data_IF_545749286015
#
_entry.id   IF_545749286015
#
_cell.length_a   1.000
_cell.length_b   1.000
_cell.length_c   1.000
_cell.angle_alpha   90.00
_cell.angle_beta   90.00
_cell.angle_gamma   90.00
#
_symmetry.space_group_name_H-M   'P 1'
#
loop_
_entity.id
_entity.type
_entity.pdbx_description
1 polymer ?
#
# COMPACT_ATOMS: atom_id res chain seq x y z
N UNK A 1 13.03 -2.85 -3.18
CA UNK A 1 11.27 -2.49 -2.88
C UNK A 1 10.89 -1.02 -2.59
N UNK A 2 9.49 -0.63 -3.10
CA UNK A 2 8.93 0.67 -3.25
C UNK A 2 9.69 1.74 -1.52
N UNK A 3 9.56 0.70 -0.50
CA UNK A 3 9.88 1.77 0.72
C UNK A 3 11.51 1.86 0.71
N UNK A 4 12.15 1.48 -0.11
CA UNK A 4 13.66 1.48 0.27
C UNK A 4 13.98 2.87 -0.54
N UNK A 5 14.01 3.71 0.27
CA UNK A 5 14.26 5.67 -0.35
C UNK A 5 15.67 5.45 0.23
N UNK A 6 16.27 4.72 0.99
CA UNK A 6 17.67 5.18 1.35
C UNK A 6 18.66 5.99 -0.26
N UNK A 7 19.39 7.27 0.27
CA UNK A 7 19.73 7.11 1.37
C UNK A 7 18.77 8.48 2.63
N UNK A 8 17.98 9.03 2.19
CA UNK A 8 16.69 9.41 2.06
C UNK A 8 16.39 8.66 3.83
N UNK A 9 15.67 9.68 4.69
CA UNK A 9 15.54 9.36 6.37
C UNK A 9 13.58 10.01 6.03
N UNK A 10 12.41 8.39 6.77
CA UNK A 10 11.24 8.56 6.36
C UNK A 10 10.84 9.43 8.26
N UNK A 11 10.03 9.88 8.27
CA UNK A 11 10.00 10.88 9.80
C UNK A 11 8.54 10.75 9.66
N UNK A 12 7.77 9.50 9.72
CA UNK A 12 6.01 9.33 10.91
C UNK A 12 5.69 9.89 11.48
N UNK A 13 6.13 10.64 12.56
CA UNK A 13 6.21 11.11 13.82
C UNK A 13 5.05 12.26 13.49
N UNK A 14 3.74 12.09 14.39
CA UNK A 14 2.96 13.24 14.37
C UNK A 14 3.81 14.79 14.82
N UNK A 15 3.27 15.61 13.87
CA UNK A 15 3.50 17.07 14.39
C UNK A 15 2.62 18.05 14.14
N UNK A 16 2.59 19.00 15.07
CA UNK A 16 1.30 20.54 14.73
C UNK A 16 2.45 21.66 13.89
N UNK A 17 3.11 20.67 13.43
CA UNK A 17 3.57 21.89 12.35
C UNK A 17 2.69 22.90 11.06
N UNK A 18 3.11 23.81 10.99
CA UNK A 18 1.98 24.62 9.92
C UNK A 18 2.99 24.50 8.88
N UNK A 19 2.19 24.69 7.44
CA UNK A 19 2.67 24.42 6.31
C UNK A 19 3.27 25.35 5.68
N UNK A 20 4.91 25.52 5.41
CA UNK A 20 5.73 27.01 4.90
C UNK A 20 5.32 26.54 2.94
N UNK A 21 5.83 27.46 2.25
CA UNK A 21 5.66 27.58 1.19
C UNK A 21 6.01 26.52 0.00
N UNK A 22 7.19 26.10 0.46
CA UNK A 22 7.63 24.48 -0.28
C UNK A 22 7.26 23.46 0.17
N UNK A 23 6.62 23.22 1.44
CA UNK A 23 6.27 22.03 1.39
C UNK A 23 5.01 21.48 0.28
N UNK A 24 5.55 20.49 0.59
CA UNK A 24 4.68 19.53 -0.62
C UNK A 24 3.15 19.23 -0.22
N UNK A 25 1.76 19.53 -0.78
CA UNK A 25 0.50 19.93 -0.60
C UNK A 25 -0.39 18.30 -1.46
N UNK A 26 -0.42 17.77 -0.68
CA UNK A 26 -1.56 16.49 -0.82
C UNK A 26 -2.94 16.96 -1.34
N UNK A 27 -3.12 16.73 -3.08
CA UNK A 27 -5.04 17.49 -2.73
C UNK A 27 -5.26 16.03 -3.41
N UNK A 28 -6.37 15.33 -3.17
CA UNK A 28 -6.88 14.76 -3.67
C UNK A 28 -8.80 14.15 -3.80
N UNK A 29 -8.77 13.88 -4.96
CA UNK A 29 -10.07 13.55 -5.40
C UNK A 29 -10.30 12.43 -5.71
N UNK A 30 -11.25 11.27 -4.83
CA UNK A 30 -11.45 10.32 -4.91
C UNK A 30 -9.86 9.51 -4.62
N UNK A 31 -9.71 8.95 -5.90
CA UNK A 31 -8.57 7.80 -6.06
C UNK A 31 -7.53 9.29 -7.35
N UNK A 32 -7.90 10.02 -7.51
CA UNK A 32 -7.13 11.28 -8.55
C UNK A 32 -5.98 11.79 -7.09
N UNK A 33 -5.02 12.34 -7.46
CA UNK A 33 -3.77 13.23 -7.16
C UNK A 33 -3.75 14.82 -8.20
N UNK A 34 -3.96 15.61 -6.82
CA UNK A 34 -3.29 17.21 -8.05
C UNK A 34 -1.20 16.91 -8.34
N UNK A 35 -1.24 16.83 -9.02
CA UNK A 35 -0.24 17.18 -9.82
C UNK A 35 0.33 18.47 -10.70
N UNK A 36 1.71 19.11 -10.05
CA UNK A 36 1.92 20.14 -10.99
C UNK A 36 2.76 19.50 -12.38
N UNK A 37 1.93 19.81 -13.64
CA UNK A 37 2.01 19.46 -15.05
C UNK A 37 2.46 18.08 -15.22
N UNK A 38 1.65 17.28 -14.55
CA UNK A 38 1.57 15.69 -14.51
C UNK A 38 3.14 14.93 -13.93
N UNK A 39 3.87 15.61 -13.32
CA UNK A 39 4.99 15.13 -13.27
C UNK A 39 5.42 15.40 -11.48
N UNK A 40 5.06 16.11 -10.74
CA UNK A 40 5.72 16.95 -9.60
C UNK A 40 4.08 16.98 -8.41
N UNK A 41 4.55 16.54 -7.40
CA UNK A 41 3.59 16.93 -6.42
C UNK A 41 3.69 18.16 -5.98
N UNK A 42 2.35 19.28 -6.41
CA UNK A 42 2.46 20.96 -5.76
C UNK A 42 3.04 21.04 -4.59
N UNK A 43 3.23 22.55 -4.33
CA UNK A 43 3.94 22.75 -3.23
C UNK A 43 2.47 23.57 -2.71
N UNK A 44 2.48 24.08 -1.67
CA UNK A 44 1.72 24.93 -1.09
C UNK A 44 1.98 26.22 -1.74
N UNK A 45 2.71 26.89 -1.92
CA UNK A 45 2.65 27.89 -2.77
C UNK A 45 2.20 28.28 -4.04
N UNK A 46 2.35 26.79 -4.74
CA UNK A 46 1.59 26.75 -5.78
C UNK A 46 -0.15 26.42 -5.95
N UNK A 47 -0.30 25.86 -4.69
CA UNK A 47 -1.83 25.56 -4.61
C UNK A 47 -2.18 26.92 -4.37
N UNK A 48 -1.54 27.96 -3.24
CA UNK A 48 -2.22 29.15 -3.10
C UNK A 48 -2.19 30.20 -4.10
N UNK A 49 -1.39 30.02 -4.81
CA UNK A 49 -1.60 30.83 -6.16
C UNK A 49 -2.66 30.94 -7.15
N UNK A 50 -3.54 29.67 -6.81
CA UNK A 50 -4.58 29.48 -7.63
C UNK A 50 -5.90 29.43 -6.39
N UNK A 51 -5.93 28.80 -5.37
CA UNK A 51 -7.08 29.20 -4.20
C UNK A 51 -6.55 29.70 -2.85
N UNK A 52 -7.90 30.05 -2.18
CA UNK A 52 -7.22 30.71 -0.74
C UNK A 52 -7.30 28.79 0.20
N UNK A 53 -5.46 29.05 0.38
CA UNK A 53 -5.67 28.32 1.97
C UNK A 53 -4.94 28.77 3.04
N UNK A 54 -6.00 28.51 3.99
CA UNK A 54 -4.87 29.17 5.16
C UNK A 54 -4.68 28.11 6.12
N UNK A 55 -4.08 28.42 6.79
CA UNK A 55 -2.57 28.13 7.16
C UNK A 55 -3.38 26.82 8.26
N UNK A 56 -4.89 26.50 8.98
CA UNK A 56 -5.16 25.63 9.56
C UNK A 56 -5.80 24.86 8.40
N UNK A 57 -6.10 24.92 7.40
CA UNK A 57 -6.84 24.48 6.08
C UNK A 57 -5.71 23.02 5.42
N UNK A 58 -4.13 23.36 6.19
CA UNK A 58 -3.35 22.22 5.82
C UNK A 58 -2.91 21.24 6.97
N UNK A 59 -3.10 19.77 6.64
CA UNK A 59 -2.52 19.35 8.24
C UNK A 59 -1.27 18.29 7.76
N UNK A 60 -0.07 18.37 8.71
CA UNK A 60 1.05 17.48 8.79
C UNK A 60 0.77 16.13 8.79
N UNK A 61 1.27 15.52 7.80
CA UNK A 61 1.57 13.99 7.33
C UNK A 61 2.65 13.26 7.83
N UNK A 62 3.64 14.19 7.07
CA UNK A 62 4.30 13.18 7.38
C UNK A 62 5.92 13.99 6.93
N UNK A 63 7.49 13.66 6.94
CA UNK A 63 8.65 14.22 6.39
C UNK A 63 9.89 13.44 5.57
N UNK A 64 10.27 13.44 4.68
CA UNK A 64 11.65 12.73 4.06
C UNK A 64 12.50 13.49 4.21
N UNK A 65 13.41 13.45 5.06
CA UNK A 65 14.44 14.53 5.15
C UNK A 65 13.69 15.67 5.70
N UNK A 66 14.14 16.90 5.02
CA UNK A 66 13.75 18.36 4.97
C UNK A 66 12.45 18.44 4.54
N UNK A 67 11.79 17.49 3.36
CA UNK A 67 10.61 17.63 2.42
C UNK A 67 9.31 16.86 3.90
N UNK A 68 8.74 17.93 3.82
CA UNK A 68 7.77 18.27 4.65
C UNK A 68 6.50 17.81 4.04
N UNK A 69 5.16 16.79 3.93
CA UNK A 69 4.15 16.72 3.66
C UNK A 69 3.07 17.09 4.55
N UNK A 70 1.90 17.74 3.48
CA UNK A 70 0.87 18.27 4.42
C UNK A 70 -0.62 17.67 2.97
N UNK A 71 -1.70 17.58 3.76
CA UNK A 71 -3.02 17.42 3.41
C UNK A 71 -3.97 18.41 3.36
N UNK A 72 -4.95 18.76 2.70
CA UNK A 72 -5.70 19.31 2.70
C UNK A 72 -7.41 18.63 2.35
N UNK A 73 -8.61 19.38 2.76
CA UNK A 73 -9.37 19.48 2.41
C UNK A 73 -10.31 20.31 1.37
N UNK A 74 -9.75 21.49 1.00
CA UNK A 74 -9.68 22.55 0.21
C UNK A 74 -10.02 22.11 -0.93
N UNK A 75 -10.99 22.17 -1.84
CA UNK A 75 -11.16 22.03 -3.59
C UNK A 75 -10.17 22.75 -4.44
N UNK A 76 -9.46 22.52 -4.82
CA UNK A 76 -8.08 22.97 -5.51
C UNK A 76 -8.60 22.54 -7.24
N UNK A 77 -9.00 24.48 -8.01
CA UNK A 77 -9.23 23.77 -9.22
C UNK A 77 -8.26 23.48 -9.92
N UNK A 78 -9.00 22.93 -10.87
CA UNK A 78 -7.69 22.76 -12.55
C UNK A 78 -7.28 23.39 -13.04
N UNK A 79 -6.04 23.67 -13.60
CA UNK A 79 -5.71 24.55 -14.41
C UNK A 79 -4.81 24.48 -15.63
N UNK A 80 -4.02 25.60 -16.18
CA UNK A 80 -2.92 24.68 -17.49
C UNK A 80 -1.91 24.14 -16.21
N UNK A 81 -1.37 24.35 -15.54
CA UNK A 81 -0.11 23.87 -14.36
C UNK A 81 -0.38 22.86 -13.79
N UNK A 82 -2.21 22.60 -12.88
CA UNK A 82 -2.33 21.62 -12.50
C UNK A 82 -3.86 20.84 -12.60
N UNK A 83 -3.00 19.24 -12.92
CA UNK A 83 -4.36 18.81 -13.13
C UNK A 83 -4.28 17.22 -12.20
N UNK A 84 -5.53 16.58 -12.26
CA UNK A 84 -5.73 15.46 -11.44
C UNK A 84 -5.50 14.57 -12.27
N UNK A 85 -4.93 13.42 -11.53
CA UNK A 85 -4.69 12.14 -12.22
C UNK A 85 -4.17 10.63 -11.48
N UNK A 86 -4.40 9.62 -11.98
CA UNK A 86 -4.68 8.63 -10.79
C UNK A 86 -3.04 8.90 -10.13
N UNK A 87 -3.65 8.07 -8.61
CA UNK A 87 -2.63 8.21 -7.40
C UNK A 87 -1.76 7.02 -7.60
N UNK A 88 -1.91 6.09 -8.89
CA UNK A 88 -0.95 5.25 -9.34
C UNK A 88 0.57 5.87 -10.26
N UNK A 89 0.30 7.08 -10.56
CA UNK A 89 1.30 7.65 -11.07
C UNK A 89 2.57 8.13 -10.54
N UNK A 90 2.37 8.13 -9.11
CA UNK A 90 3.28 7.77 -8.19
C UNK A 90 4.19 6.49 -7.23
N UNK A 91 3.61 5.65 -8.48
CA UNK A 91 4.78 4.22 -8.46
C UNK A 91 6.07 4.72 -9.42
N UNK A 92 5.81 5.70 -10.29
CA UNK A 92 6.73 5.30 -11.75
C UNK A 92 7.23 7.09 -10.95
N UNK A 93 7.05 7.74 -9.89
CA UNK A 93 7.67 8.98 -9.93
C UNK A 93 9.63 8.76 -9.59
N UNK A 94 9.57 10.13 -10.26
CA UNK A 94 11.64 9.77 -9.73
C UNK A 94 11.67 11.51 -9.61
N UNK A 95 12.43 11.57 -8.68
CA UNK A 95 13.01 10.86 -7.46
C UNK A 95 11.98 9.78 -6.65
N UNK A 96 12.20 8.50 -6.40
CA UNK A 96 11.24 7.27 -5.87
C UNK A 96 10.76 7.96 -4.65
N UNK A 97 11.87 8.38 -3.68
CA UNK A 97 11.01 8.91 -2.56
C UNK A 97 10.16 9.58 -2.09
N UNK A 98 10.10 10.71 -3.37
CA UNK A 98 8.46 11.20 -3.60
C UNK A 98 7.87 10.81 -3.52
N UNK A 99 7.63 9.80 -4.50
CA UNK A 99 6.29 9.10 -4.76
C UNK A 99 6.30 7.84 -4.02
N UNK A 100 6.74 7.39 -2.78
CA UNK A 100 6.46 6.72 -1.60
C UNK A 100 5.79 7.86 -0.70
N UNK A 101 6.47 8.89 -0.26
CA UNK A 101 6.26 10.09 0.54
C UNK A 101 4.74 10.69 0.05
N UNK A 102 4.50 10.69 -1.36
CA UNK A 102 3.09 10.75 -1.58
C UNK A 102 2.25 9.70 -1.55
N UNK A 103 2.68 8.61 -1.77
CA UNK A 103 1.74 7.64 -1.49
C UNK A 103 0.88 7.40 0.03
N UNK A 104 2.15 7.35 0.71
CA UNK A 104 1.86 7.25 2.24
C UNK A 104 1.06 8.50 2.59
N UNK A 105 1.46 9.50 2.31
CA UNK A 105 0.49 10.92 2.31
C UNK A 105 -0.34 10.83 1.61
N UNK A 106 -1.14 10.70 0.74
CA UNK A 106 -2.29 10.16 0.37
C UNK A 106 -3.30 8.94 0.70
N UNK A 107 -2.66 8.38 1.46
CA UNK A 107 -3.22 7.18 2.21
C UNK A 107 -3.98 7.73 3.29
N UNK A 108 -2.91 8.96 4.14
CA UNK A 108 -2.97 9.52 5.14
C UNK A 108 -4.82 10.42 4.40
N UNK A 109 -4.43 11.08 3.87
CA UNK A 109 -5.08 12.20 3.34
C UNK A 109 -6.53 11.59 2.92
N UNK A 110 -6.89 10.17 2.49
CA UNK A 110 -7.78 9.43 2.26
C UNK A 110 -8.84 8.98 3.20
N UNK A 111 -7.38 9.22 4.59
CA UNK A 111 -8.21 8.34 6.29
C UNK A 111 -8.64 9.62 6.67
N UNK A 112 -8.26 10.60 6.44
CA UNK A 112 -8.78 11.81 7.29
C UNK A 112 -9.88 12.36 6.41
N UNK A 113 -10.38 12.09 5.09
CA UNK A 113 -11.24 12.23 4.04
C UNK A 113 -12.80 11.56 4.38
N UNK A 114 -12.52 10.24 4.66
CA UNK A 114 -13.31 9.27 5.11
C UNK A 114 -14.18 9.21 6.18
N UNK A 115 -13.08 9.71 7.32
CA UNK A 115 -13.36 10.57 9.00
C UNK A 115 -14.08 11.73 8.83
N UNK A 116 -13.94 12.64 8.09
CA UNK A 116 -15.31 13.87 8.34
C UNK A 116 -16.22 13.70 8.56
N UNK A 117 -17.04 12.75 9.26
CA UNK A 117 -18.22 12.36 9.69
C UNK A 117 -17.94 10.98 10.57
N UNK A 118 -18.99 11.46 12.18
CA UNK A 118 -18.80 9.97 12.79
C UNK A 118 -19.35 9.00 12.50
N UNK A 119 -19.17 7.45 12.54
CA UNK A 119 -19.73 7.27 11.67
C UNK A 119 -20.99 6.25 12.65
N UNK A 120 -20.19 6.45 13.99
CA UNK A 120 -21.45 6.48 14.86
C UNK A 120 -23.18 6.88 15.67
N UNK A 121 -22.40 8.98 15.34
CA UNK A 121 -23.41 9.88 15.58
C UNK A 121 -23.69 10.67 14.34
N UNK A 122 -22.98 10.69 13.59
CA UNK A 122 -22.95 11.71 12.34
C UNK A 122 -22.69 12.91 12.38
N UNK A 123 -22.19 13.55 13.87
CA UNK A 123 -21.67 14.57 13.86
C UNK A 123 -20.06 14.61 13.05
N UNK A 124 -19.84 16.09 12.47
CA UNK A 124 -18.93 16.13 12.67
C UNK A 124 -17.75 16.13 13.04
N UNK A 125 -16.46 15.17 12.13
CA UNK A 125 -15.33 15.10 13.31
C UNK A 125 -14.45 16.44 13.56
N UNK A 126 -12.93 16.17 14.37
CA UNK A 126 -12.26 17.10 14.28
C UNK A 126 -10.76 16.38 14.69
N UNK A 127 -9.92 17.40 14.34
CA UNK A 127 -8.16 16.46 14.03
C UNK A 127 -7.94 16.46 15.97
N UNK A 128 -7.43 15.67 16.16
CA UNK A 128 -6.77 15.59 17.81
C UNK A 128 -5.47 16.70 17.49
N UNK A 129 -5.06 17.51 18.33
CA UNK A 129 -3.79 18.67 18.22
C UNK A 129 -2.67 17.95 19.23
N UNK A 130 -3.08 16.45 19.55
CA UNK A 130 -2.12 15.62 20.09
C UNK A 130 -1.03 14.41 19.55
N UNK A 131 -2.20 14.00 18.75
CA UNK A 131 -2.01 12.63 18.05
C UNK A 131 -2.69 12.77 16.47
N UNK A 132 -2.22 11.96 15.71
CA UNK A 132 -2.87 11.39 14.59
C UNK A 132 -3.73 10.63 14.98
N UNK A 133 -4.94 11.44 14.82
CA UNK A 133 -6.18 11.18 15.66
C UNK A 133 -7.35 11.59 15.08
N UNK A 134 -8.80 11.49 14.49
CA UNK A 134 -9.75 12.08 14.93
C UNK A 134 -10.81 12.02 15.98
N UNK A 135 -11.41 13.26 15.98
CA UNK A 135 -11.91 12.75 17.50
C UNK A 135 -13.43 13.57 16.97
N UNK A 136 -15.12 12.54 17.66
CA UNK A 136 -16.06 13.42 17.69
C UNK A 136 -16.55 14.13 18.67
N UNK A 137 -16.55 15.35 18.42
CA UNK A 137 -16.82 16.18 19.64
C UNK A 137 -18.38 15.59 20.73
N UNK A 138 -18.97 15.23 19.90
CA UNK A 138 -20.50 15.12 20.56
C UNK A 138 -20.27 13.72 21.21
N UNK A 139 -19.61 12.64 21.17
CA UNK A 139 -19.90 11.26 21.32
C UNK A 139 -18.45 10.81 21.67
N UNK A 140 -17.52 11.49 21.53
CA UNK A 140 -15.68 11.54 22.20
C UNK A 140 -15.34 9.92 21.12
N UNK A 141 -16.13 9.53 20.17
CA UNK A 141 -15.35 8.53 19.60
C UNK A 141 -14.28 8.82 18.73
N UNK A 142 -13.14 8.27 18.94
CA UNK A 142 -11.67 8.17 18.41
C UNK A 142 -11.37 7.24 16.99
N UNK A 143 -10.88 8.01 15.93
CA UNK A 143 -10.34 6.87 14.88
C UNK A 143 -8.68 7.23 15.05
N UNK A 144 -8.30 6.10 14.48
CA UNK A 144 -6.65 6.28 14.29
C UNK A 144 -6.66 5.65 12.84
N UNK A 145 -5.58 5.90 12.35
CA UNK A 145 -5.12 5.69 10.59
C UNK A 145 -5.31 4.24 10.48
N UNK A 146 -5.96 3.72 9.59
CA UNK A 146 -6.31 1.98 9.43
C UNK A 146 -5.02 0.97 8.40
N UNK A 147 -4.61 0.23 8.94
CA UNK A 147 -3.81 -0.24 8.09
C UNK A 147 -4.13 -1.81 7.93
N UNK A 148 -4.91 -2.31 6.74
CA UNK A 148 -5.13 -3.50 6.50
C UNK A 148 -4.44 -4.78 6.44
N UNK A 149 -3.82 -5.64 7.41
CA UNK A 149 -2.90 -7.02 7.03
C UNK A 149 -3.25 -7.97 5.74
N UNK A 150 -2.18 -7.87 4.88
CA UNK A 150 -2.12 -8.72 4.13
C UNK A 150 -1.37 -9.89 3.72
N UNK A 151 -1.53 -11.33 3.86
CA UNK A 151 -0.81 -12.27 3.24
C UNK A 151 -0.19 -12.26 2.28
N UNK A 152 1.08 -12.31 1.59
CA UNK A 152 1.78 -13.12 -0.11
C UNK A 152 2.57 -14.29 0.18
N UNK A 153 2.07 -15.35 -0.54
CA UNK A 153 2.34 -16.66 -0.60
C UNK A 153 3.54 -16.94 -1.68
N UNK A 154 4.52 -17.21 -1.71
CA UNK A 154 5.67 -17.95 -2.37
C UNK A 154 5.52 -19.40 -1.91
N UNK A 155 4.59 -20.24 -2.97
CA UNK A 155 4.09 -21.71 -2.36
C UNK A 155 5.24 -22.18 -3.16
N UNK A 156 5.96 -23.15 -2.93
CA UNK A 156 7.10 -23.84 -3.18
C UNK A 156 7.20 -25.39 -3.44
N UNK A 157 7.21 -25.90 -3.94
CA UNK A 157 7.44 -27.74 -4.20
C UNK A 157 8.68 -27.90 -5.26
N UNK A 158 9.72 -28.36 -4.37
CA UNK A 158 11.29 -28.36 -4.52
C UNK A 158 12.01 -27.28 -5.32
N UNK A 159 11.96 -27.87 -6.82
CA UNK A 159 12.92 -26.41 -7.48
C UNK A 159 11.51 -25.18 -7.98
N UNK A 160 10.44 -25.53 -7.89
CA UNK A 160 9.19 -25.12 -8.65
C UNK A 160 8.53 -23.90 -7.75
N UNK A 161 8.11 -22.85 -8.31
CA UNK A 161 7.13 -22.04 -7.57
C UNK A 161 5.84 -21.46 -8.25
N UNK A 162 4.61 -21.70 -7.45
CA UNK A 162 3.18 -21.44 -8.28
C UNK A 162 3.40 -19.89 -8.61
N UNK A 163 3.07 -20.03 -9.39
CA UNK A 163 2.51 -18.35 -9.79
C UNK A 163 0.88 -18.10 -10.44
N UNK A 164 0.34 -17.33 -10.08
CA UNK A 164 -0.99 -17.44 -10.05
C UNK A 164 -1.19 -16.42 -11.05
N UNK A 165 -2.07 -15.63 -11.53
CA UNK A 165 -2.86 -14.57 -12.29
C UNK A 165 -4.33 -14.49 -12.39
N UNK A 166 -4.72 -13.02 -12.05
CA UNK A 166 -5.95 -12.76 -11.68
C UNK A 166 -6.74 -12.35 -12.82
N UNK A 167 -8.02 -13.36 -12.57
CA UNK A 167 -9.07 -13.07 -13.86
C UNK A 167 -9.68 -11.52 -13.70
N UNK A 168 -9.82 -10.92 -12.87
CA UNK A 168 -10.14 -9.39 -13.25
C UNK A 168 -9.44 -8.25 -12.94
N UNK A 169 -9.07 -7.16 -13.92
CA UNK A 169 -8.18 -5.88 -13.11
C UNK A 169 -7.56 -5.49 -14.62
N UNK A 170 -7.58 -6.26 -15.42
CA UNK A 170 -6.19 -5.77 -16.80
C UNK A 170 -4.82 -5.99 -16.18
N UNK A 171 -4.38 -6.52 -15.10
CA UNK A 171 -3.70 -7.09 -14.34
C UNK A 171 -3.13 -8.35 -15.21
N UNK A 172 -2.36 -8.41 -16.15
CA UNK A 172 -1.44 -9.76 -16.95
C UNK A 172 -0.63 -10.30 -16.40
N UNK A 173 0.14 -9.75 -15.73
CA UNK A 173 1.38 -10.57 -15.00
C UNK A 173 1.35 -11.13 -14.07
N UNK A 174 1.89 -12.64 -13.70
CA UNK A 174 1.92 -13.42 -12.96
C UNK A 174 2.13 -12.44 -11.38
N UNK A 175 1.54 -13.22 -10.66
CA UNK A 175 1.60 -12.92 -9.10
C UNK A 175 1.75 -13.72 -8.21
N UNK A 176 2.30 -13.72 -6.65
CA UNK A 176 1.57 -15.25 -6.36
C UNK A 176 0.09 -14.45 -5.02
N UNK A 177 -0.24 -15.99 -4.72
CA UNK A 177 -1.39 -16.35 -4.05
C UNK A 177 -1.10 -14.93 -2.60
N UNK A 178 -2.40 -13.94 -2.99
CA UNK A 178 -2.60 -13.00 -1.35
C UNK A 178 -3.57 -12.77 -1.08
N UNK A 179 -4.03 -12.38 0.28
CA UNK A 179 -5.72 -12.37 0.89
C UNK A 179 -5.21 -11.57 1.90
N UNK A 180 -6.19 -11.02 2.49
CA UNK A 180 -6.61 -10.34 4.09
C UNK A 180 -6.80 -11.23 4.80
N UNK A 181 -5.91 -10.82 5.95
CA UNK A 181 -6.25 -11.74 7.47
C UNK A 181 -7.31 -11.02 7.73
N UNK A 182 -8.15 -12.30 7.88
CA UNK A 182 -9.16 -12.19 8.88
C UNK A 182 -9.52 -11.74 10.73
N UNK A 183 -10.25 -11.51 10.85
CA UNK A 183 -10.41 -10.58 12.68
C UNK A 183 -10.48 -12.50 13.15
N UNK A 184 -9.28 -12.38 13.53
CA UNK A 184 -9.17 -13.93 15.11
C UNK A 184 -8.01 -14.44 14.33
N UNK A 185 -7.98 -14.43 12.75
CA UNK A 185 -6.61 -15.07 12.47
C UNK A 185 -5.34 -15.23 12.71
N UNK A 186 -4.10 -15.91 12.83
CA UNK A 186 -3.05 -15.44 12.82
C UNK A 186 -2.59 -15.36 11.86
N UNK A 187 -1.16 -14.46 11.14
CA UNK A 187 -1.14 -14.66 9.58
C UNK A 187 -0.52 -16.04 9.21
N UNK A 188 -0.19 -16.86 9.45
CA UNK A 188 0.37 -18.39 9.62
C UNK A 188 -0.90 -18.99 8.98
N UNK A 189 -2.30 -18.71 9.96
CA UNK A 189 -3.96 -19.10 9.43
C UNK A 189 -4.25 -18.28 8.56
N UNK A 190 -3.82 -17.47 7.99
CA UNK A 190 -4.19 -16.44 6.95
C UNK A 190 -3.53 -17.30 5.65
N UNK A 191 -2.67 -17.48 5.92
CA UNK A 191 -1.46 -18.16 4.52
C UNK A 191 -2.51 -19.57 4.54
N UNK A 192 -2.61 -20.67 5.50
CA UNK A 192 -2.98 -21.74 4.74
C UNK A 192 -4.38 -21.98 4.42
N UNK A 193 -5.25 -20.45 5.00
CA UNK A 193 -6.54 -20.67 4.34
C UNK A 193 -7.04 -19.76 2.82
N UNK A 194 -5.83 -18.94 2.78
CA UNK A 194 -5.81 -18.32 1.24
C UNK A 194 -5.42 -19.10 0.30
N UNK A 195 -4.15 -20.14 0.86
CA UNK A 195 -3.44 -21.05 -0.06
C UNK A 195 -4.94 -22.18 -0.57
N UNK A 196 -5.74 -22.23 0.56
CA UNK A 196 -6.71 -23.38 0.43
C UNK A 196 -8.03 -22.76 -0.62
N UNK A 197 -8.17 -21.53 -0.47
CA UNK A 197 -9.36 -21.27 -1.09
C UNK A 197 -8.79 -21.03 -2.39
N UNK A 198 -7.81 -20.24 -2.52
CA UNK A 198 -7.62 -19.97 -3.54
C UNK A 198 -6.57 -20.93 -5.10
N UNK A 199 -5.93 -21.71 -4.45
CA UNK A 199 -5.41 -23.01 -5.58
C UNK A 199 -5.69 -24.31 -4.80
N UNK A 200 -6.29 -24.58 -3.82
CA UNK A 200 -6.79 -25.91 -2.82
C UNK A 200 -5.65 -27.12 -2.54
N UNK A 201 -4.39 -26.28 -2.56
CA UNK A 201 -3.02 -26.61 -1.48
C UNK A 201 -3.07 -27.04 -0.02
N UNK A 202 -2.41 -27.17 0.56
CA UNK A 202 -2.17 -27.46 1.50
C UNK A 202 -0.31 -27.58 1.61
N UNK A 203 0.03 -26.66 2.81
CA UNK A 203 0.88 -25.77 3.06
C UNK A 203 1.55 -26.65 4.65
N UNK A 204 2.90 -26.20 4.36
CA UNK A 204 3.43 -26.84 5.61
C UNK A 204 5.12 -25.47 5.36
N UNK A 205 5.70 -25.91 6.93
CA UNK A 205 7.26 -25.24 7.06
C UNK A 205 6.73 -23.73 6.23
N UNK A 206 5.55 -22.98 6.85
CA UNK A 206 5.48 -21.23 6.49
C UNK A 206 7.04 -20.36 7.19
N UNK A 207 7.49 -19.84 6.27
CA UNK A 207 8.75 -19.14 6.92
C UNK A 207 7.82 -17.29 6.48
N UNK A 208 8.23 -16.88 7.30
CA UNK A 208 8.38 -15.04 7.16
C UNK A 208 9.30 -14.49 6.51
N UNK A 209 9.45 -14.06 5.40
CA UNK A 209 10.05 -13.19 4.42
C UNK A 209 10.33 -12.01 4.40
N UNK A 210 9.45 -11.23 4.62
CA UNK A 210 9.60 -9.57 4.48
C UNK A 210 7.89 -8.99 4.56
N UNK A 211 8.26 -7.52 4.99
CA UNK A 211 6.71 -6.97 4.50
C UNK A 211 7.05 -5.67 3.77
N UNK A 212 6.16 -5.39 3.21
CA UNK A 212 6.13 -4.13 2.59
C UNK A 212 4.64 -3.28 2.70
N UNK A 213 4.30 -2.36 3.21
CA UNK A 213 3.68 -1.00 3.03
C UNK A 213 3.05 -0.68 1.69
N UNK A 214 1.89 -0.71 2.02
CA UNK A 214 0.94 -0.92 0.27
C UNK A 214 -0.07 0.52 0.68
N UNK A 215 0.72 1.67 0.35
CA UNK A 215 -0.65 3.00 0.62
C UNK A 215 -1.55 2.44 -0.23
N UNK A 216 -1.51 1.99 -1.43
CA UNK A 216 -2.71 2.24 -2.76
C UNK A 216 -3.74 1.36 -2.12
N UNK A 217 -3.88 0.60 -1.37
CA UNK A 217 -4.86 -0.38 -0.07
C UNK A 217 -4.75 -0.14 0.95
N UNK A 218 -4.32 0.86 1.59
CA UNK A 218 -3.65 0.98 2.65
C UNK A 218 -3.66 -0.59 3.45
N UNK A 219 -2.54 -1.20 2.98
CA UNK A 219 -2.14 -2.50 3.18
C UNK A 219 -0.76 -2.60 4.35
N UNK A 220 -0.16 -3.46 5.17
CA UNK A 220 0.93 -3.77 5.09
C UNK A 220 1.04 -5.49 4.62
N UNK A 221 1.57 -5.18 3.89
CA UNK A 221 1.66 -7.07 3.54
C UNK A 221 2.95 -7.72 3.90
N UNK A 222 2.73 -8.89 4.61
CA UNK A 222 3.85 -9.80 4.89
C UNK A 222 3.35 -10.76 4.12
N UNK A 223 4.96 -11.16 3.71
CA UNK A 223 5.58 -11.59 2.49
C UNK A 223 5.88 -12.91 3.17
N UNK A 224 5.42 -14.67 2.86
CA UNK A 224 5.83 -16.08 3.29
C UNK A 224 6.57 -16.68 2.35
N UNK A 225 7.12 -17.80 2.50
CA UNK A 225 7.14 -18.92 1.82
C UNK A 225 7.18 -20.09 2.61
N UNK A 226 5.92 -20.95 1.81
CA UNK A 226 5.30 -21.56 2.38
C UNK A 226 5.96 -23.39 1.66
N UNK A 227 6.41 -24.56 1.94
CA UNK A 227 6.14 -25.99 1.17
C UNK A 227 4.97 -26.73 0.56
N UNK A 228 4.74 -26.69 -0.23
CA UNK A 228 3.32 -27.77 -0.42
C UNK A 228 3.35 -29.12 0.33
N UNK A 229 2.44 -29.09 0.95
CA UNK A 229 1.90 -30.41 1.72
C UNK A 229 1.44 -31.68 1.55
N UNK A 230 1.94 -32.80 0.58
CA UNK A 230 1.24 -33.61 -0.10
C UNK A 230 1.01 -33.32 -1.52
N UNK A 231 -0.27 -33.52 -2.57
CA UNK A 231 -0.50 -33.37 -3.72
C UNK A 231 -0.28 -32.07 -4.38
N UNK A 232 0.85 -31.58 -4.87
CA UNK A 232 0.57 -30.37 -5.57
C UNK A 232 -0.10 -29.97 -6.71
N UNK A 233 -1.17 -30.51 -6.94
CA UNK A 233 -2.18 -30.25 -8.22
C UNK A 233 -3.12 -29.26 -7.78
N UNK A 234 -3.25 -28.10 -8.39
CA UNK A 234 -3.51 -27.04 -7.99
C UNK A 234 -5.02 -27.21 -8.61
N UNK A 235 -5.95 -26.54 -7.90
CA UNK A 235 -7.43 -26.64 -7.89
C UNK A 235 -7.91 -24.94 -7.48
N UNK A 236 -8.05 -24.24 -8.85
CA UNK A 236 -8.43 -23.00 -8.40
C UNK A 236 -10.00 -22.36 -8.01
N UNK A 237 -10.07 -21.27 -7.37
CA UNK A 237 -10.66 -20.83 -6.55
C UNK A 237 -11.91 -21.96 -5.94
N UNK A 238 -11.44 -22.81 -4.91
CA UNK A 238 -12.01 -23.51 -4.44
C UNK A 238 -12.91 -23.26 -3.45
N UNK A 239 -13.11 -21.73 -3.00
CA UNK A 239 -14.44 -21.26 -2.58
C UNK A 239 -15.28 -20.86 -2.80
N UNK A 240 -15.07 -20.68 -4.94
CA UNK A 240 -16.17 -20.47 -5.71
C UNK A 240 -16.04 -19.01 -6.04
N UNK A 241 -14.54 -18.02 -5.70
CA UNK A 241 -15.45 -16.47 -5.87
C UNK A 241 -14.33 -16.04 -6.92
N UNK A 242 -13.88 -17.47 -8.39
CA UNK A 242 -13.53 -16.81 -9.43
C UNK A 242 -12.30 -15.93 -9.82
N UNK A 243 -11.75 -15.66 -8.65
CA UNK A 243 -10.35 -14.68 -8.33
C UNK A 243 -9.33 -15.11 -9.44
N UNK A 244 -9.06 -16.29 -9.41
CA UNK A 244 -8.22 -16.70 -10.09
C UNK A 244 -7.95 -17.08 -11.82
N UNK A 245 -7.76 -17.13 -12.63
CA UNK A 245 -7.87 -17.29 -13.93
C UNK A 245 -6.52 -18.56 -14.32
N UNK A 246 -5.70 -18.38 -13.74
CA UNK A 246 -4.68 -18.94 -13.93
C UNK A 246 -3.56 -19.72 -12.31
N UNK A 247 -2.99 -20.79 -12.91
CA UNK A 247 -1.95 -21.14 -11.30
C UNK A 247 -0.76 -21.73 -12.05
N UNK A 248 -0.08 -21.62 -12.44
CA UNK A 248 1.03 -22.62 -12.51
C UNK A 248 2.42 -22.75 -12.22
N UNK A 249 2.68 -24.16 -12.16
CA UNK A 249 3.78 -24.19 -11.29
C UNK A 249 5.47 -23.78 -12.42
N UNK A 250 5.80 -22.68 -11.97
CA UNK A 250 7.17 -22.86 -12.96
C UNK A 250 8.22 -23.12 -12.30
N UNK A 251 9.58 -23.82 -13.09
CA UNK A 251 10.67 -24.29 -12.46
C UNK A 251 11.68 -22.99 -12.58
N UNK A 252 12.52 -23.37 -11.42
CA UNK A 252 13.75 -21.82 -11.15
C UNK A 252 14.33 -21.61 -12.36
N UNK A 253 14.72 -22.27 -13.31
CA UNK A 253 15.53 -22.23 -14.08
C UNK A 253 14.56 -21.27 -15.62
N UNK A 254 13.57 -22.00 -15.60
CA UNK A 254 12.34 -21.21 -16.31
C UNK A 254 11.85 -19.81 -15.90
N UNK A 255 12.28 -19.23 -14.43
CA UNK A 255 11.58 -18.10 -14.50
C UNK A 255 12.40 -16.97 -15.10
N UNK A 256 11.50 -15.42 -15.47
CA UNK A 256 11.63 -14.88 -16.32
C UNK A 256 11.36 -14.00 -14.94
N UNK A 257 12.09 -12.87 -14.89
CA UNK A 257 12.11 -11.67 -13.57
C UNK A 257 11.63 -10.28 -14.65
N UNK A 258 10.65 -10.14 -14.61
CA UNK A 258 9.94 -9.09 -15.43
C UNK A 258 9.86 -7.43 -15.44
N UNK A 259 10.07 -7.62 -13.17
CA UNK A 259 10.17 -6.51 -12.86
C UNK A 259 11.07 -5.47 -12.35
N UNK A 260 11.07 -4.16 -12.14
CA UNK A 260 11.62 -3.02 -11.64
C UNK A 260 12.43 -3.02 -10.51
N UNK A 261 11.83 -4.12 -9.32
CA UNK A 261 12.07 -4.71 -7.59
C UNK A 261 11.03 -3.43 -7.43
N UNK A 262 10.00 -2.96 -7.72
CA UNK A 262 8.85 -2.32 -6.25
C UNK A 262 8.41 -3.02 -5.36
N UNK A 263 7.88 -4.24 -6.12
CA UNK A 263 7.01 -4.95 -5.20
C UNK A 263 7.99 -6.29 -4.52
N UNK A 264 7.08 -6.94 -3.71
CA UNK A 264 7.46 -7.39 -2.56
C UNK A 264 6.76 -8.71 -3.25
N UNK A 265 5.76 -8.86 -3.80
CA UNK A 265 6.00 -10.38 -5.12
C UNK A 265 7.09 -10.24 -6.02
N UNK A 266 7.71 -9.62 -6.61
CA UNK A 266 8.61 -9.92 -7.36
C UNK A 266 9.72 -9.99 -6.99
N UNK A 267 10.13 -9.22 -5.49
CA UNK A 267 11.42 -9.09 -4.82
C UNK A 267 11.28 -11.09 -4.38
N UNK A 268 10.00 -11.25 -4.00
CA UNK A 268 10.33 -13.07 -3.25
C UNK A 268 10.47 -13.93 -4.49
N UNK A 269 9.55 -14.02 -5.71
CA UNK A 269 9.97 -14.44 -6.84
C UNK A 269 11.39 -14.35 -7.57
N UNK A 270 12.55 -13.03 -7.02
CA UNK A 270 13.92 -13.21 -6.92
C UNK A 270 14.50 -13.61 -6.33
N UNK A 271 14.60 -13.71 -5.02
CA UNK A 271 14.76 -14.47 -3.81
C UNK A 271 14.45 -16.23 -4.29
N UNK A 272 13.29 -16.56 -4.57
CA UNK A 272 13.25 -17.89 -5.05
C UNK A 272 14.40 -18.34 -5.77
N UNK A 273 14.67 -17.41 -6.93
CA UNK A 273 15.21 -17.58 -8.56
C UNK A 273 16.61 -17.86 -8.06
N UNK A 274 16.89 -17.18 -6.98
CA UNK A 274 18.81 -16.67 -6.83
C UNK A 274 19.05 -18.05 -5.52
N UNK A 275 18.21 -18.78 -5.21
CA UNK A 275 18.04 -19.29 -4.04
C UNK A 275 18.67 -18.37 -2.72
N UNK A 276 18.21 -17.39 -2.43
CA UNK A 276 18.80 -16.78 -1.33
C UNK A 276 18.00 -17.44 -0.21
N UNK A 277 18.93 -17.37 1.29
CA UNK A 277 18.52 -18.06 2.30
C UNK A 277 17.54 -17.15 2.76
N UNK A 278 16.28 -18.01 3.19
CA UNK A 278 15.10 -17.68 3.77
C UNK A 278 15.01 -17.31 4.92
N UNK A 279 15.58 -16.49 5.68
CA UNK A 279 16.06 -16.59 7.43
C UNK A 279 15.41 -16.95 8.00
N UNK A 280 14.94 -18.04 8.77
CA UNK A 280 13.94 -17.98 9.86
C UNK A 280 14.24 -17.14 10.93
N UNK A 281 13.26 -16.16 11.19
CA UNK A 281 13.51 -15.87 12.19
C UNK A 281 13.78 -16.29 13.60
N UNK A 282 14.38 -16.11 14.28
CA UNK A 282 14.83 -17.35 15.52
C UNK A 282 14.11 -16.66 16.06
#
# INVERSE_FOLDING_TARGET
MFQDIGPYVFHNEYSSRKPEEDDILIVQKGRDILMNCGQTLPTVAQVRAVCSLAAEQAYYLLSIDEKHFFCTDVQVPETENLSYTSVMILREMNPGYMGFGGSVSWQLASWYDLHRYCGRCGTKTEHSERERAIICPKCGHTYYPRISPVVIIAIVDGDRILLTRYNRGGYRRHSLVAGFVEIGETLEDAVRREVMEEVGLHVKDIRYCESQPWPFSSSLIAGFFADVDGDPTVHLNTDGQDELAEGVWVSRDELVLEDSGMSLTWDMIRKFKEKHPISTIA
#
